data_IF_201760149184
#
_entry.id   IF_201760149184
#
_cell.length_a   1.000
_cell.length_b   1.000
_cell.length_c   1.000
_cell.angle_alpha   90.00
_cell.angle_beta   90.00
_cell.angle_gamma   90.00
#
_symmetry.space_group_name_H-M   'P 1'
#
loop_
_entity.id
_entity.type
_entity.pdbx_description
1 polymer ?
#
# COMPACT_ATOMS: atom_id res chain seq x y z
N UNK A 1 -3.85 7.29 7.63
CA UNK A 1 -5.16 7.31 6.41
C UNK A 1 -6.00 6.86 5.83
N UNK A 2 -6.84 6.63 5.55
CA UNK A 2 -8.23 5.90 5.08
C UNK A 2 -7.44 5.28 3.97
N UNK A 3 -7.73 3.63 3.41
CA UNK A 3 -7.24 3.38 2.02
C UNK A 3 -8.26 4.22 1.17
N UNK A 4 -8.24 4.52 0.34
CA UNK A 4 -8.96 5.43 -0.88
C UNK A 4 -9.98 4.51 -1.68
N UNK A 5 -8.90 3.00 -1.56
CA UNK A 5 -9.20 1.79 -2.91
C UNK A 5 -10.36 1.18 -2.11
N UNK A 6 -10.67 1.16 -0.68
CA UNK A 6 -11.55 0.31 0.00
C UNK A 6 -12.90 1.05 -0.17
N UNK A 7 -12.74 2.04 -0.56
CA UNK A 7 -13.97 2.99 -1.01
C UNK A 7 -14.39 2.82 -2.69
N UNK A 8 -12.98 3.23 -3.00
CA UNK A 8 -13.48 3.45 -4.69
C UNK A 8 -13.42 2.16 -5.35
N UNK A 9 -12.87 1.33 -4.80
CA UNK A 9 -12.95 -0.19 -5.74
C UNK A 9 -14.27 -0.91 -5.98
N UNK A 10 -15.00 -1.61 -5.19
CA UNK A 10 -15.71 -1.20 -4.48
C UNK A 10 -17.24 -0.77 -5.45
N UNK A 11 -16.93 0.57 -5.63
CA UNK A 11 -17.60 1.57 -6.46
C UNK A 11 -17.54 1.23 -7.71
N UNK A 12 -16.26 0.58 -8.58
CA UNK A 12 -15.90 1.01 -9.62
C UNK A 12 -16.37 -0.96 -10.19
N UNK A 13 -16.03 -1.41 -9.16
CA UNK A 13 -16.53 -2.96 -9.46
C UNK A 13 -18.36 -2.87 -9.90
N UNK A 14 -18.91 -2.18 -9.06
CA UNK A 14 -20.43 -2.19 -9.13
C UNK A 14 -20.85 -1.25 -10.30
N UNK A 15 -20.34 -0.31 -10.07
CA UNK A 15 -20.69 0.88 -11.98
C UNK A 15 -19.98 0.71 -12.75
N UNK A 16 -19.05 -0.31 -13.49
CA UNK A 16 -18.51 -0.17 -14.49
C UNK A 16 -18.99 -1.24 -15.72
N UNK A 17 -19.40 -0.76 -16.61
CA UNK A 17 -19.99 -1.66 -17.50
C UNK A 17 -19.05 -2.06 -18.45
N UNK A 18 -17.65 -2.26 -18.37
CA UNK A 18 -17.08 -2.42 -19.47
C UNK A 18 -15.83 -2.80 -18.97
N UNK A 19 -15.02 -4.23 -18.66
CA UNK A 19 -13.80 -4.52 -18.56
C UNK A 19 -12.26 -3.62 -19.11
N UNK A 20 -12.15 -2.86 -20.10
CA UNK A 20 -11.68 -1.94 -20.80
C UNK A 20 -11.54 -1.19 -19.23
N UNK A 21 -12.46 -0.38 -19.22
CA UNK A 21 -12.80 1.08 -18.19
C UNK A 21 -12.68 0.20 -16.83
N UNK A 22 -12.73 -0.99 -16.43
CA UNK A 22 -12.36 -1.26 -15.06
C UNK A 22 -10.69 -1.04 -14.91
N UNK A 23 -9.88 -1.68 -15.68
CA UNK A 23 -8.45 -1.93 -15.55
C UNK A 23 -7.87 -0.35 -15.66
N UNK A 24 -9.11 0.28 -16.62
CA UNK A 24 -8.13 1.86 -16.66
C UNK A 24 -8.40 2.45 -15.42
N UNK A 25 -9.69 2.80 -14.91
CA UNK A 25 -9.71 2.89 -13.91
C UNK A 25 -8.81 2.48 -12.91
N UNK A 26 -8.68 1.27 -12.13
CA UNK A 26 -7.91 0.69 -11.77
C UNK A 26 -6.47 1.40 -11.64
N UNK A 27 -5.74 1.16 -13.24
CA UNK A 27 -4.55 1.62 -13.59
C UNK A 27 -4.46 3.69 -12.99
N UNK A 28 -5.28 4.20 -13.13
CA UNK A 28 -5.55 5.64 -12.41
C UNK A 28 -5.80 5.39 -11.05
N UNK A 29 -5.67 4.73 -10.11
CA UNK A 29 -6.03 4.79 -8.78
C UNK A 29 -4.08 4.06 -8.55
N UNK A 30 -3.70 3.29 -8.79
CA UNK A 30 -2.56 2.87 -8.72
C UNK A 30 -1.40 4.18 -8.99
N UNK A 31 -1.58 4.40 -9.77
CA UNK A 31 -1.21 6.17 -10.96
C UNK A 31 -0.64 6.89 -9.44
N UNK A 32 -1.95 7.28 -9.04
CA UNK A 32 -1.84 7.78 -7.25
C UNK A 32 -1.10 7.47 -6.64
N UNK A 33 -1.36 6.25 -6.15
CA UNK A 33 -1.01 5.15 -4.67
C UNK A 33 0.08 5.45 -5.15
N UNK A 34 1.03 4.71 -6.09
CA UNK A 34 2.42 4.34 -6.04
C UNK A 34 3.34 5.82 -5.84
N UNK A 35 2.77 6.90 -6.86
CA UNK A 35 3.85 8.22 -6.40
C UNK A 35 4.03 8.74 -4.72
N UNK A 36 2.69 8.61 -4.11
CA UNK A 36 2.39 9.05 -2.98
C UNK A 36 2.81 8.60 -1.70
N UNK A 37 2.67 7.08 -2.14
CA UNK A 37 2.92 6.31 -0.49
C UNK A 37 3.77 6.11 -0.14
N UNK A 38 4.80 5.45 -1.09
CA UNK A 38 6.37 5.14 -1.01
C UNK A 38 7.08 6.41 -0.31
N UNK A 39 6.83 7.47 -0.78
CA UNK A 39 7.69 8.62 -0.32
C UNK A 39 7.31 8.96 0.92
N UNK A 40 5.96 8.76 1.44
CA UNK A 40 5.10 8.83 3.10
C UNK A 40 6.21 7.79 4.07
N UNK A 41 6.19 6.51 3.27
CA UNK A 41 6.79 5.30 3.68
C UNK A 41 8.14 5.73 4.38
N UNK A 42 8.87 6.50 3.39
CA UNK A 42 10.02 7.02 3.77
C UNK A 42 10.48 7.42 4.43
N UNK A 43 9.51 8.62 4.62
CA UNK A 43 9.93 10.53 4.93
C UNK A 43 9.78 9.52 6.66
N UNK A 44 8.35 8.90 6.70
CA UNK A 44 7.91 8.79 7.99
C UNK A 44 8.91 7.66 8.72
N UNK A 45 9.72 6.28 7.64
CA UNK A 45 10.79 5.70 8.09
C UNK A 45 11.86 6.48 9.01
N UNK A 46 12.30 7.47 7.87
CA UNK A 46 13.30 8.80 8.28
C UNK A 46 13.09 9.13 10.08
N UNK A 47 11.69 9.14 10.10
CA UNK A 47 11.66 10.07 11.11
C UNK A 47 11.78 9.44 12.26
N UNK A 48 11.24 7.89 12.17
CA UNK A 48 11.36 7.05 13.03
C UNK A 48 12.96 6.21 13.34
N UNK A 49 13.61 6.58 12.16
CA UNK A 49 15.40 6.46 12.45
C UNK A 49 16.08 7.98 13.08
N UNK A 50 15.55 8.86 13.10
CA UNK A 50 16.12 10.09 13.35
C UNK A 50 15.94 10.13 15.26
N UNK A 51 14.16 9.60 15.30
CA UNK A 51 13.77 9.45 16.79
C UNK A 51 14.70 8.44 17.42
N UNK A 52 15.09 6.71 17.07
CA UNK A 52 16.06 6.06 17.52
C UNK A 52 17.01 6.52 17.84
N UNK A 53 17.85 7.30 17.05
CA UNK A 53 18.93 8.12 16.99
C UNK A 53 18.70 8.95 18.36
N UNK A 54 18.24 9.60 18.55
CA UNK A 54 18.06 10.53 19.52
C UNK A 54 17.85 10.16 21.14
N UNK A 55 17.29 8.98 20.79
CA UNK A 55 16.56 7.90 22.20
C UNK A 55 18.34 7.07 22.56
N UNK A 56 18.74 6.62 21.76
CA UNK A 56 19.80 5.95 21.65
C UNK A 56 20.91 6.57 22.54
N UNK A 57 21.35 7.73 22.04
CA UNK A 57 22.37 9.14 22.51
C UNK A 57 21.94 9.40 24.05
N UNK A 58 20.21 9.72 24.61
CA UNK A 58 19.80 9.77 25.61
C UNK A 58 19.79 8.53 26.57
N UNK A 59 20.32 7.01 26.29
CA UNK A 59 19.78 6.14 26.82
C UNK A 59 18.78 5.56 27.32
N UNK A 60 18.04 6.15 26.56
CA UNK A 60 16.45 6.24 26.70
C UNK A 60 15.95 4.39 25.54
N UNK A 61 14.84 3.80 25.88
CA UNK A 61 14.14 3.08 25.26
C UNK A 61 13.99 3.15 23.77
N UNK A 62 14.33 2.76 22.70
CA UNK A 62 14.42 2.84 21.11
C UNK A 62 14.02 1.85 20.39
N UNK A 63 14.02 0.39 20.57
CA UNK A 63 13.68 -0.56 20.23
C UNK A 63 12.48 -0.34 19.39
N UNK A 64 11.32 0.21 19.91
CA UNK A 64 9.86 -0.21 19.83
C UNK A 64 9.68 1.22 18.47
N UNK A 65 10.45 2.02 18.62
CA UNK A 65 10.46 3.02 17.24
C UNK A 65 11.32 2.14 16.26
N UNK A 66 12.20 1.52 16.15
CA UNK A 66 13.49 1.02 15.38
C UNK A 66 11.73 -0.07 14.29
N UNK A 67 10.98 -0.47 15.35
CA UNK A 67 10.35 -1.90 14.71
C UNK A 67 8.98 -1.28 14.27
N UNK A 68 8.63 0.26 14.77
CA UNK A 68 7.69 1.08 14.08
C UNK A 68 8.29 1.47 12.66
N UNK A 69 9.49 1.61 12.50
CA UNK A 69 9.85 2.23 11.62
C UNK A 69 10.26 1.28 10.59
N UNK A 70 10.54 -0.36 10.20
CA UNK A 70 10.87 -1.04 10.17
C UNK A 70 9.81 -1.96 9.41
N UNK A 71 8.66 -2.21 10.26
CA UNK A 71 7.37 -2.48 10.14
C UNK A 71 6.90 -1.30 8.96
N UNK A 72 6.73 0.08 9.01
CA UNK A 72 6.40 1.00 8.36
C UNK A 72 7.09 1.00 6.41
N UNK A 73 8.59 0.54 6.74
CA UNK A 73 8.84 0.74 5.17
C UNK A 73 8.74 -1.18 4.89
N UNK A 74 8.24 -1.47 5.44
CA UNK A 74 8.55 -3.38 5.03
C UNK A 74 6.99 -3.20 3.74
N UNK A 75 5.82 -2.48 3.94
CA UNK A 75 5.00 -2.16 2.90
C UNK A 75 5.49 -2.08 1.36
N UNK A 76 7.11 -1.79 1.17
CA UNK A 76 7.70 -1.50 -0.28
C UNK A 76 8.17 -2.87 -0.66
N UNK A 77 9.01 -3.92 0.13
CA UNK A 77 9.45 -4.90 -0.39
C UNK A 77 8.05 -6.04 -0.42
N UNK A 78 6.68 -5.94 0.49
CA UNK A 78 5.91 -6.46 0.07
C UNK A 78 5.11 -6.23 -1.31
N UNK A 79 5.13 -5.20 -1.49
CA UNK A 79 4.92 -4.60 -2.84
C UNK A 79 5.91 -5.02 -4.07
N UNK A 80 7.16 -5.29 -4.33
CA UNK A 80 7.78 -6.04 -5.15
C UNK A 80 7.96 -7.37 -4.99
N UNK A 81 7.75 -8.10 -3.91
CA UNK A 81 7.78 -9.97 -4.31
C UNK A 81 6.13 -10.29 -4.13
N UNK A 82 5.45 -9.03 -3.74
CA UNK A 82 4.02 -10.08 -3.34
C UNK A 82 2.82 -9.34 -4.18
N UNK A 83 2.78 -8.18 -4.41
CA UNK A 83 1.78 -7.65 -5.39
C UNK A 83 2.44 -7.17 -6.67
N UNK A 84 3.34 -7.49 -6.86
CA UNK A 84 4.30 -7.07 -8.36
C UNK A 84 3.58 -8.09 -9.51
N UNK A 85 3.40 -9.41 -9.33
CA UNK A 85 3.49 -10.46 -10.10
C UNK A 85 1.61 -9.57 -10.78
N UNK A 86 0.79 -9.33 -9.48
CA UNK A 86 -0.56 -8.70 -9.58
C UNK A 86 -0.76 -8.07 -10.56
N UNK A 87 0.18 -6.82 -10.08
CA UNK A 87 0.38 -5.47 -11.26
C UNK A 87 0.76 -5.68 -12.40
N UNK A 88 1.68 -6.52 -12.67
CA UNK A 88 2.38 -6.82 -14.21
C UNK A 88 1.19 -7.70 -15.05
N UNK A 89 -0.39 -8.19 -14.37
CA UNK A 89 -0.64 -9.07 -15.13
C UNK A 89 -2.03 -8.14 -15.42
N UNK A 90 -2.25 -7.22 -14.62
CA UNK A 90 -3.62 -5.89 -14.43
C UNK A 90 -3.12 -5.07 -15.93
N UNK A 91 -1.40 -4.54 -15.85
CA UNK A 91 -0.99 -3.56 -16.82
C UNK A 91 -0.91 -4.22 -17.99
N UNK A 92 -0.36 -5.90 -17.91
CA UNK A 92 -0.75 -6.38 -19.41
C UNK A 92 -2.34 -6.60 -19.65
N UNK A 93 -3.15 -6.48 -19.00
CA UNK A 93 -4.36 -6.67 -19.21
C UNK A 93 -5.26 -5.58 -20.01
N UNK A 94 -4.94 -4.14 -19.26
CA UNK A 94 -4.42 -2.60 -20.05
C UNK A 94 -4.33 -2.21 -21.60
N UNK A 95 -3.09 -3.26 -21.77
CA UNK A 95 -2.28 -3.22 -23.16
C UNK A 95 -3.62 -3.90 -24.25
N UNK A 96 -3.40 -5.37 -23.75
CA UNK A 96 -4.22 -5.82 -24.44
C UNK A 96 -5.44 -5.42 -24.55
N UNK A 97 -6.27 -4.92 -23.79
CA UNK A 97 -7.87 -4.32 -24.23
C UNK A 97 -7.52 -2.96 -25.26
N UNK A 98 -6.08 -2.37 -25.10
CA UNK A 98 -6.12 -1.17 -25.75
C UNK A 98 -5.91 -1.67 -27.01
N UNK A 99 -5.13 -3.27 -27.48
CA UNK A 99 -4.73 -3.82 -29.04
C UNK A 99 -6.05 -4.22 -29.35
N UNK A 100 -7.27 -4.22 -28.78
CA UNK A 100 -8.76 -4.59 -29.42
C UNK A 100 -8.57 -6.18 -28.97
N UNK A 101 -8.08 -6.68 -28.06
CA UNK A 101 -8.12 -7.87 -27.85
C UNK A 101 -9.18 -8.30 -26.02
N UNK A 102 -9.80 -8.86 -26.39
CA UNK A 102 -11.44 -9.14 -25.53
C UNK A 102 -10.39 -10.09 -24.47
N UNK A 103 -10.22 -9.00 -23.22
CA UNK A 103 -10.08 -10.03 -22.00
C UNK A 103 -11.22 -10.20 -21.44
N UNK A 104 -11.81 -11.61 -21.00
CA UNK A 104 -13.14 -11.77 -20.39
C UNK A 104 -13.31 -10.74 -19.25
N UNK A 105 -14.35 -10.31 -18.71
CA UNK A 105 -14.74 -9.18 -17.74
C UNK A 105 -14.57 -9.60 -16.31
N UNK A 106 -14.97 -11.30 -16.16
CA UNK A 106 -14.95 -12.10 -15.11
C UNK A 106 -12.81 -11.56 -14.77
N UNK A 107 -12.25 -12.30 -15.53
CA UNK A 107 -10.76 -12.04 -15.22
C UNK A 107 -10.26 -11.15 -14.80
N UNK A 108 -10.69 -9.69 -15.34
CA UNK A 108 -10.42 -8.68 -15.00
C UNK A 108 -10.82 -8.24 -13.23
N UNK A 109 -12.44 -8.49 -12.83
CA UNK A 109 -12.72 -8.43 -12.20
C UNK A 109 -11.87 -9.08 -10.84
N UNK A 110 -11.54 -10.49 -11.44
CA UNK A 110 -10.88 -11.00 -10.28
C UNK A 110 -9.56 -10.73 -9.98
N UNK A 111 -9.21 -10.43 -10.87
CA UNK A 111 -7.25 -9.22 -10.46
C UNK A 111 -7.72 -8.33 -9.63
N UNK A 112 -8.56 -7.29 -9.98
CA UNK A 112 -8.88 -6.16 -9.27
C UNK A 112 -9.29 -6.62 -7.81
N UNK A 113 -9.81 -7.07 -7.36
CA UNK A 113 -10.55 -8.17 -6.09
C UNK A 113 -9.20 -8.79 -5.60
N UNK A 114 -8.23 -9.16 -6.30
CA UNK A 114 -7.02 -9.97 -5.28
C UNK A 114 -6.29 -8.56 -5.43
N UNK A 115 -6.04 -7.51 -5.93
CA UNK A 115 -5.23 -6.52 -6.17
C UNK A 115 -5.49 -6.10 -4.80
N UNK A 116 -6.97 -5.34 -4.72
CA UNK A 116 -7.43 -5.13 -3.47
C UNK A 116 -7.06 -5.54 -1.74
N UNK A 117 -7.08 -6.90 -2.18
CA UNK A 117 -7.19 -7.76 -0.83
C UNK A 117 -5.30 -7.47 -0.45
N UNK A 118 -4.29 -7.61 -1.21
CA UNK A 118 -3.21 -7.62 -1.46
C UNK A 118 -2.61 -5.97 -0.75
N UNK A 119 -3.40 -5.11 -1.74
CA UNK A 119 -3.71 -3.81 -0.86
C UNK A 119 -3.47 -3.39 0.04
N UNK A 120 -4.70 -4.05 0.67
CA UNK A 120 -5.61 -3.71 2.17
C UNK A 120 -4.70 -4.71 3.27
N UNK A 121 -3.97 -5.47 3.07
CA UNK A 121 -3.04 -6.31 3.79
C UNK A 121 -1.63 -5.47 3.24
N UNK A 122 -1.18 -5.05 2.80
CA UNK A 122 -0.04 -3.83 2.75
C UNK A 122 -0.05 -2.63 3.69
N UNK A 123 -1.61 -2.35 3.52
CA UNK A 123 -1.84 -0.73 4.23
C UNK A 123 -1.54 -1.41 5.55
N UNK A 124 -2.05 -2.66 6.22
CA UNK A 124 -1.98 -2.83 7.68
C UNK A 124 -0.57 -2.88 8.21
N UNK A 125 0.33 -2.64 7.20
CA UNK A 125 1.97 -2.70 7.59
C UNK A 125 2.52 -1.18 8.06
N UNK A 126 2.27 0.01 7.68
CA UNK A 126 2.15 1.16 7.92
C UNK A 126 1.67 1.88 9.17
N UNK A 127 -0.03 0.93 9.08
CA UNK A 127 -0.66 1.52 10.01
C UNK A 127 -0.10 0.82 11.67
N UNK A 128 0.43 -1.10 11.39
CA UNK A 128 1.13 -1.36 12.29
C UNK A 128 2.16 -0.43 13.22
N UNK A 129 2.99 0.21 12.01
CA UNK A 129 4.20 1.10 12.81
C UNK A 129 3.72 1.91 13.25
N UNK A 130 2.64 2.41 13.01
CA UNK A 130 1.98 4.14 14.41
C UNK A 130 1.21 3.71 14.86
N UNK A 131 0.90 2.19 15.12
CA UNK A 131 0.18 2.15 16.64
C UNK A 131 1.78 1.76 17.58
N UNK A 132 2.58 0.83 16.80
CA UNK A 132 4.12 0.66 17.50
C UNK A 132 4.66 1.99 18.46
N UNK A 133 4.92 3.15 17.32
CA UNK A 133 5.09 4.45 17.65
C UNK A 133 4.48 5.37 18.64
N UNK A 134 3.10 5.30 18.66
CA UNK A 134 2.31 5.66 19.72
C UNK A 134 2.57 5.29 21.35
N UNK A 135 2.19 3.86 20.80
CA UNK A 135 2.56 2.61 22.35
C UNK A 135 4.12 3.26 22.81
N UNK A 136 4.96 3.54 21.87
CA UNK A 136 6.58 3.74 21.95
C UNK A 136 6.43 5.01 22.85
N UNK A 137 5.76 6.07 22.74
CA UNK A 137 5.45 7.46 22.62
C UNK A 137 4.80 7.39 24.50
N UNK A 138 3.57 6.67 24.70
CA UNK A 138 2.84 6.57 25.82
C UNK A 138 3.97 5.96 27.10
N UNK A 139 4.22 5.08 26.84
CA UNK A 139 5.37 4.52 27.75
C UNK A 139 6.47 5.12 28.24
N UNK A 140 6.67 6.67 27.49
CA UNK A 140 7.82 7.50 28.11
C UNK A 140 6.62 8.90 29.42
N UNK A 141 6.08 8.71 29.19
CA UNK A 141 5.06 9.01 30.13
C UNK A 141 4.21 8.61 31.87
N UNK A 142 4.43 7.38 31.58
CA UNK A 142 4.23 6.26 32.62
C UNK A 142 5.66 5.95 33.35
#
# INVERSE_FOLDING_TARGET
MMNISLLTIPVLLDTTPEPTHLVDQWVRVYHYGHRVLPALSIATGLLYAWTVTRKRKAGRPWRIFALAGLTTMSMLPFTWTVMLPTNTTLFATQIANHAGQVVAFDVAVDLVKKWTLLHTTRALLPLTGVMMGWVGTLRQFN
#
